data_IF_848929751009
#
_entry.id   IF_848929751009
#
_cell.length_a   1.000
_cell.length_b   1.000
_cell.length_c   1.000
_cell.angle_alpha   90.00
_cell.angle_beta   90.00
_cell.angle_gamma   90.00
#
_symmetry.space_group_name_H-M   'P 1'
#
loop_
_entity.id
_entity.type
_entity.pdbx_description
1 polymer ?
#
# COMPACT_ATOMS: atom_id res chain seq x y z
N UNK A 1 7.50 -52.64 -50.70
CA UNK A 1 5.79 -52.61 -49.48
C UNK A 1 5.01 -51.67 -50.37
N UNK A 2 4.24 -51.61 -50.48
CA UNK A 2 3.40 -50.39 -51.19
C UNK A 2 3.25 -49.13 -49.75
N UNK A 3 3.46 -47.96 -50.14
CA UNK A 3 3.36 -47.14 -49.00
C UNK A 3 1.71 -46.99 -48.56
N UNK A 4 1.91 -46.68 -47.35
CA UNK A 4 0.22 -46.48 -46.74
C UNK A 4 -0.57 -45.23 -47.40
N UNK A 5 -1.93 -44.98 -47.56
CA UNK A 5 -2.55 -43.69 -47.85
C UNK A 5 -2.12 -42.39 -46.86
N UNK A 6 -2.00 -43.07 -45.48
CA UNK A 6 -1.71 -41.92 -44.65
C UNK A 6 0.42 -41.44 -44.66
N UNK A 7 1.36 -42.81 -45.02
CA UNK A 7 2.15 -42.21 -45.37
C UNK A 7 2.65 -41.31 -46.52
N UNK A 8 1.80 -41.23 -48.11
CA UNK A 8 1.83 -40.83 -49.07
C UNK A 8 1.23 -39.21 -48.81
N UNK A 9 0.34 -39.30 -47.86
CA UNK A 9 0.08 -37.79 -47.33
C UNK A 9 0.66 -37.33 -46.37
N UNK A 10 1.86 -37.93 -46.04
CA UNK A 10 2.46 -37.31 -45.07
C UNK A 10 3.87 -37.11 -45.86
N UNK A 11 4.26 -37.83 -46.45
CA UNK A 11 5.12 -37.39 -47.58
C UNK A 11 5.31 -35.90 -48.54
N UNK A 12 3.60 -36.32 -48.88
CA UNK A 12 3.08 -35.14 -50.04
C UNK A 12 2.96 -33.83 -48.96
N UNK A 13 2.94 -33.76 -48.01
CA UNK A 13 2.63 -32.45 -46.76
C UNK A 13 3.90 -32.11 -46.40
N UNK A 14 5.42 -32.93 -46.71
CA UNK A 14 6.73 -32.42 -46.30
C UNK A 14 7.05 -32.11 -47.46
N UNK A 15 7.05 -32.51 -48.28
CA UNK A 15 7.25 -31.88 -50.33
C UNK A 15 6.72 -30.90 -50.08
N UNK A 16 5.42 -30.23 -49.41
CA UNK A 16 5.04 -29.13 -49.86
C UNK A 16 5.77 -28.03 -48.54
N UNK A 17 5.65 -28.51 -47.66
CA UNK A 17 6.39 -27.57 -46.23
C UNK A 17 7.62 -27.16 -47.05
N UNK A 18 8.60 -27.92 -47.77
CA UNK A 18 10.05 -27.81 -48.39
C UNK A 18 9.69 -26.82 -49.44
N UNK A 19 9.11 -27.14 -50.00
CA UNK A 19 8.69 -25.84 -51.40
C UNK A 19 8.40 -24.42 -51.34
N UNK A 20 6.94 -24.60 -50.34
CA UNK A 20 6.48 -23.21 -49.36
C UNK A 20 7.36 -22.43 -48.39
N UNK A 21 8.62 -23.37 -47.62
CA UNK A 21 9.48 -22.89 -47.31
C UNK A 21 9.42 -22.02 -46.16
N UNK A 22 10.04 -20.48 -46.23
CA UNK A 22 9.78 -19.83 -45.14
C UNK A 22 8.13 -18.96 -45.46
N UNK A 23 7.45 -19.21 -46.32
CA UNK A 23 6.48 -18.89 -46.33
C UNK A 23 4.93 -19.99 -45.32
N UNK A 24 5.71 -21.07 -46.07
CA UNK A 24 5.06 -22.37 -44.58
C UNK A 24 4.97 -21.49 -42.95
N UNK A 25 6.11 -21.51 -42.61
CA UNK A 25 6.47 -20.78 -41.65
C UNK A 25 5.90 -19.80 -41.03
N UNK A 26 5.72 -18.83 -41.82
CA UNK A 26 5.37 -17.17 -41.51
C UNK A 26 3.38 -17.39 -41.24
N UNK A 27 2.87 -18.67 -43.00
CA UNK A 27 1.60 -18.72 -42.43
C UNK A 27 1.39 -19.73 -40.98
N UNK A 28 1.53 -20.63 -40.73
CA UNK A 28 2.12 -21.59 -39.20
C UNK A 28 2.33 -20.39 -38.50
N UNK A 29 3.33 -19.23 -38.10
CA UNK A 29 2.94 -18.50 -36.72
C UNK A 29 1.80 -18.31 -36.71
N UNK A 30 1.66 -16.95 -38.01
CA UNK A 30 -0.09 -16.71 -37.96
C UNK A 30 -1.27 -17.22 -37.35
N UNK A 31 -1.28 -18.55 -37.99
CA UNK A 31 -1.92 -18.87 -37.26
C UNK A 31 -1.99 -19.89 -35.91
N UNK A 32 -0.97 -19.81 -35.39
CA UNK A 32 -0.43 -20.47 -34.21
C UNK A 32 -1.24 -18.38 -33.34
N UNK A 33 -0.55 -17.76 -33.55
CA UNK A 33 -0.87 -16.22 -32.57
C UNK A 33 -2.88 -16.46 -32.60
N UNK A 34 -3.25 -16.18 -34.10
CA UNK A 34 -4.48 -16.07 -34.48
C UNK A 34 -5.24 -16.74 -32.95
N UNK A 35 -5.00 -17.61 -32.27
CA UNK A 35 -5.40 -19.24 -31.53
C UNK A 35 -4.48 -18.93 -30.31
N UNK A 36 -4.16 -18.08 -30.06
CA UNK A 36 -3.13 -18.04 -28.74
C UNK A 36 -3.84 -17.68 -27.25
N UNK A 37 -4.02 -17.64 -26.91
CA UNK A 37 -4.56 -17.37 -24.77
C UNK A 37 -3.12 -17.10 -24.12
N UNK A 38 -2.74 -15.49 -23.56
CA UNK A 38 -1.88 -15.40 -22.53
C UNK A 38 -2.02 -16.56 -21.26
N UNK A 39 -1.12 -16.77 -20.82
CA UNK A 39 -1.38 -17.42 -19.53
C UNK A 39 -2.29 -16.93 -18.10
N UNK A 40 -2.01 -15.74 -18.43
CA UNK A 40 -2.39 -14.72 -17.57
C UNK A 40 -3.86 -14.83 -17.17
N UNK A 41 -4.40 -14.67 -18.75
CA UNK A 41 -6.10 -14.68 -19.26
C UNK A 41 -6.40 -15.92 -18.62
N UNK A 42 -6.14 -16.95 -18.86
CA UNK A 42 -6.67 -18.48 -18.34
C UNK A 42 -7.09 -18.73 -16.80
N UNK A 43 -8.18 -19.16 -16.83
CA UNK A 43 -8.40 -19.83 -15.51
C UNK A 43 -7.79 -20.95 -14.53
N UNK A 44 -7.26 -20.83 -13.78
CA UNK A 44 -6.38 -21.38 -13.02
C UNK A 44 -6.41 -22.74 -12.94
N UNK A 45 -7.99 -23.34 -13.31
CA UNK A 45 -8.02 -24.97 -13.82
C UNK A 45 -7.14 -25.20 -15.01
N UNK A 46 -7.60 -24.46 -16.19
CA UNK A 46 -7.04 -24.62 -17.48
C UNK A 46 -5.33 -24.25 -17.25
N UNK A 47 -4.84 -23.23 -16.62
CA UNK A 47 -3.52 -23.02 -16.65
C UNK A 47 -2.47 -24.33 -15.60
N UNK A 48 -2.87 -24.71 -14.95
CA UNK A 48 -2.96 -26.26 -14.21
C UNK A 48 -2.55 -27.05 -15.61
N UNK A 49 -3.58 -27.58 -16.38
CA UNK A 49 -3.76 -28.79 -17.22
C UNK A 49 -2.84 -28.30 -18.42
N UNK A 50 -2.82 -26.97 -18.70
CA UNK A 50 -1.78 -26.57 -19.94
C UNK A 50 -0.32 -26.94 -19.07
N UNK A 51 -0.11 -26.57 -18.51
CA UNK A 51 1.44 -26.92 -17.61
C UNK A 51 1.91 -28.27 -17.46
N UNK A 52 0.77 -29.28 -17.01
CA UNK A 52 0.55 -30.68 -16.72
C UNK A 52 1.01 -31.03 -18.13
N UNK A 53 0.54 -30.79 -19.43
CA UNK A 53 0.81 -31.21 -20.96
C UNK A 53 2.01 -30.90 -21.35
N UNK A 54 2.18 -29.17 -21.07
CA UNK A 54 3.96 -29.02 -21.32
C UNK A 54 5.18 -29.31 -20.64
N UNK A 55 5.19 -30.27 -19.41
CA UNK A 55 5.75 -30.56 -18.53
C UNK A 55 6.31 -32.08 -19.03
N UNK A 56 5.51 -33.16 -19.48
CA UNK A 56 4.84 -34.42 -20.11
C UNK A 56 5.83 -34.37 -21.35
N UNK A 57 5.51 -33.28 -22.34
CA UNK A 57 6.06 -32.48 -23.38
C UNK A 57 7.29 -32.32 -23.55
N UNK A 58 7.78 -31.52 -22.81
CA UNK A 58 9.08 -31.29 -22.34
C UNK A 58 9.92 -32.56 -21.79
N UNK A 59 9.45 -33.32 -20.94
CA UNK A 59 10.20 -34.89 -20.55
C UNK A 59 10.27 -35.52 -21.74
N UNK A 60 9.69 -35.73 -22.75
CA UNK A 60 9.80 -36.63 -23.83
C UNK A 60 10.28 -36.14 -24.99
N UNK A 61 10.86 -34.57 -25.04
CA UNK A 61 10.95 -34.07 -25.96
C UNK A 61 12.94 -33.65 -25.30
N UNK A 62 13.13 -33.67 -24.26
CA UNK A 62 14.28 -33.49 -23.17
C UNK A 62 15.16 -35.50 -23.83
N UNK A 63 14.45 -36.81 -23.18
CA UNK A 63 14.70 -37.56 -23.67
C UNK A 63 15.21 -37.78 -25.09
N UNK A 64 14.51 -37.37 -25.77
CA UNK A 64 14.85 -37.28 -27.79
C UNK A 64 15.89 -36.30 -27.66
N UNK A 65 15.90 -35.83 -26.85
CA UNK A 65 17.00 -34.02 -27.26
C UNK A 65 18.73 -35.05 -26.53
N UNK A 66 18.38 -35.74 -25.67
CA UNK A 66 19.55 -36.16 -25.83
C UNK A 66 20.16 -37.27 -25.82
N UNK A 67 19.04 -38.25 -26.10
CA UNK A 67 19.54 -38.96 -27.23
C UNK A 67 20.41 -38.82 -28.60
N UNK A 68 20.11 -37.74 -29.37
CA UNK A 68 20.29 -36.89 -30.51
C UNK A 68 22.08 -35.66 -30.40
N UNK A 69 21.91 -35.63 -28.85
CA UNK A 69 23.15 -34.67 -28.32
C UNK A 69 24.67 -35.82 -28.42
N UNK A 70 24.04 -37.30 -28.08
CA UNK A 70 24.66 -37.76 -27.67
C UNK A 70 25.59 -38.17 -29.53
N UNK A 71 24.91 -37.79 -29.92
CA UNK A 71 25.56 -38.33 -32.15
C UNK A 71 26.54 -36.68 -32.52
N UNK A 72 26.30 -36.01 -31.47
CA UNK A 72 26.37 -34.37 -32.34
C UNK A 72 27.18 -33.60 -31.49
N UNK A 73 28.02 -33.97 -30.63
CA UNK A 73 29.05 -33.38 -29.60
C UNK A 73 30.77 -33.50 -30.11
N UNK A 74 30.97 -33.68 -31.35
CA UNK A 74 32.09 -34.23 -32.48
C UNK A 74 32.73 -32.70 -32.88
N UNK A 75 31.70 -31.19 -32.51
CA UNK A 75 32.08 -29.88 -33.24
C UNK A 75 32.02 -28.69 -32.89
N UNK A 76 32.83 -28.17 -32.59
CA UNK A 76 33.67 -26.49 -32.61
C UNK A 76 32.98 -25.44 -32.03
N UNK A 77 33.77 -24.39 -31.73
CA UNK A 77 33.39 -22.86 -30.97
C UNK A 77 33.95 -20.88 -31.11
N UNK A 78 33.49 -20.68 -30.33
CA UNK A 78 33.95 -19.10 -30.28
C UNK A 78 34.27 -17.93 -31.14
N UNK A 79 34.08 -16.74 -31.04
CA UNK A 79 34.42 -15.54 -30.58
C UNK A 79 33.85 -13.96 -30.57
N UNK A 80 34.63 -12.76 -30.01
CA UNK A 80 33.84 -11.83 -29.44
C UNK A 80 34.55 -10.16 -29.75
N UNK A 81 34.05 -9.35 -29.08
CA UNK A 81 34.87 -7.09 -28.80
C UNK A 81 35.11 -6.21 -29.96
N UNK A 82 35.50 -4.92 -29.31
CA UNK A 82 34.83 -4.02 -28.11
C UNK A 82 34.68 -2.47 -28.46
N UNK A 83 34.93 -1.36 -27.96
CA UNK A 83 34.59 0.28 -27.91
C UNK A 83 35.75 1.83 -27.40
N UNK A 84 35.75 2.88 -27.33
CA UNK A 84 34.79 4.07 -26.98
C UNK A 84 36.16 5.29 -27.48
N UNK A 85 34.74 6.78 -26.62
CA UNK A 85 35.45 8.05 -26.17
C UNK A 85 35.54 9.32 -27.25
N UNK A 86 35.52 10.52 -27.07
CA UNK A 86 35.42 11.62 -25.76
C UNK A 86 35.45 13.55 -26.40
N UNK A 87 35.13 14.54 -25.35
CA UNK A 87 35.65 15.98 -25.94
C UNK A 87 36.17 17.33 -25.42
N UNK A 88 36.10 18.45 -24.90
CA UNK A 88 36.95 19.68 -24.05
C UNK A 88 35.75 21.04 -24.13
N UNK A 89 36.97 22.30 -23.79
CA UNK A 89 36.03 24.02 -23.06
C UNK A 89 36.92 25.05 -23.29
N UNK A 90 36.05 26.19 -22.77
CA UNK A 90 36.61 27.71 -22.79
C UNK A 90 36.39 28.20 -21.31
N UNK A 91 36.59 30.31 -21.35
CA UNK A 91 36.55 31.39 -20.47
C UNK A 91 36.31 32.34 -20.40
N UNK A 92 36.54 33.56 -19.88
CA UNK A 92 36.24 35.20 -19.54
C UNK A 92 36.83 36.28 -18.86
N UNK A 93 36.52 37.87 -18.82
CA UNK A 93 36.78 38.92 -18.46
C UNK A 93 36.13 40.05 -18.21
N UNK A 94 36.52 40.88 -17.68
CA UNK A 94 35.22 42.27 -16.76
C UNK A 94 35.74 43.58 -17.50
N UNK A 95 35.18 44.69 -16.59
CA UNK A 95 35.13 46.12 -16.61
C UNK A 95 34.82 47.42 -15.67
N UNK A 96 35.16 48.81 -16.08
CA UNK A 96 35.46 49.37 -14.62
C UNK A 96 34.45 51.04 -14.64
N UNK A 97 34.33 51.59 -13.91
CA UNK A 97 33.87 52.56 -13.38
C UNK A 97 32.69 53.51 -13.50
N UNK A 98 32.08 54.39 -12.19
CA UNK A 98 31.27 55.14 -12.17
C UNK A 98 31.73 55.78 -10.85
N UNK A 99 31.06 57.19 -11.26
CA UNK A 99 31.23 58.36 -9.92
C UNK A 99 30.31 58.23 -8.60
N UNK A 100 30.72 58.76 -7.42
CA UNK A 100 30.23 58.89 -5.88
C UNK A 100 29.52 59.88 -4.85
N UNK A 101 28.42 60.11 -5.39
CA UNK A 101 27.60 61.68 -4.59
C UNK A 101 26.59 61.40 -4.18
N UNK A 102 25.67 61.98 -5.14
CA UNK A 102 24.10 61.88 -4.80
C UNK A 102 23.68 60.81 -3.56
N UNK A 103 23.85 59.37 -4.25
CA UNK A 103 23.31 57.88 -3.89
C UNK A 103 23.34 58.52 -1.90
N UNK A 104 24.61 58.89 -1.18
CA UNK A 104 24.76 58.88 0.03
C UNK A 104 23.63 59.51 1.21
N UNK A 105 22.57 60.66 0.52
CA UNK A 105 21.61 61.20 0.77
C UNK A 105 20.26 60.14 0.59
N UNK A 106 19.82 59.73 -0.24
CA UNK A 106 19.10 58.82 -0.95
C UNK A 106 19.24 57.58 0.44
N UNK A 107 19.89 57.05 0.40
CA UNK A 107 20.62 55.39 1.37
C UNK A 107 19.76 55.79 2.79
N UNK A 108 19.89 56.80 3.21
CA UNK A 108 19.84 57.09 4.56
C UNK A 108 18.79 57.18 4.94
N UNK A 109 17.49 57.80 3.58
CA UNK A 109 16.48 57.92 3.83
C UNK A 109 15.54 56.74 3.87
N UNK A 110 16.04 55.95 2.84
CA UNK A 110 15.48 54.48 2.44
C UNK A 110 15.96 53.69 3.72
N UNK A 111 17.36 53.57 4.22
CA UNK A 111 17.68 53.16 5.79
C UNK A 111 16.58 53.58 7.00
N UNK A 112 16.13 54.87 7.17
CA UNK A 112 15.53 55.02 7.76
C UNK A 112 14.00 54.93 7.49
N UNK A 113 13.57 54.46 6.35
CA UNK A 113 11.90 53.78 5.54
C UNK A 113 12.12 52.08 6.19
N UNK A 114 13.16 51.47 5.55
CA UNK A 114 13.14 50.19 5.89
C UNK A 114 13.86 49.98 7.45
N UNK A 115 13.74 50.65 8.23
CA UNK A 115 14.03 50.57 9.88
C UNK A 115 12.20 51.09 10.24
N UNK A 116 11.65 51.63 9.93
CA UNK A 116 10.36 51.92 10.32
C UNK A 116 9.48 50.70 10.15
N UNK A 117 9.81 50.36 8.50
CA UNK A 117 9.20 48.89 7.98
C UNK A 117 8.97 47.65 8.91
N UNK A 118 10.63 47.71 9.39
CA UNK A 118 10.88 46.24 10.48
C UNK A 118 10.31 46.69 11.62
N UNK A 119 10.46 48.06 12.27
CA UNK A 119 9.29 48.19 13.51
C UNK A 119 8.08 47.73 12.82
N UNK A 120 7.42 48.54 12.31
CA UNK A 120 5.46 48.04 12.05
C UNK A 120 5.40 46.70 11.69
N UNK A 121 6.57 45.97 10.98
CA UNK A 121 6.51 43.96 10.94
C UNK A 121 6.28 43.47 12.53
N UNK A 122 7.57 44.36 12.80
CA UNK A 122 7.48 43.30 14.41
C UNK A 122 6.25 44.04 15.72
N UNK A 123 5.48 45.03 15.20
CA UNK A 123 4.64 45.46 15.84
C UNK A 123 3.27 44.59 15.58
N UNK A 124 3.15 44.42 13.76
CA UNK A 124 1.96 43.48 13.70
C UNK A 124 2.12 42.41 13.76
N UNK A 125 3.63 41.60 14.27
CA UNK A 125 3.05 40.14 14.53
C UNK A 125 3.03 40.39 16.25
N UNK A 126 3.61 41.21 16.97
CA UNK A 126 2.99 41.99 18.43
C UNK A 126 1.48 41.84 18.87
N UNK A 127 1.06 42.13 17.62
CA UNK A 127 -0.40 42.55 17.58
C UNK A 127 -1.42 41.19 17.24
N UNK A 128 -0.90 40.80 16.15
CA UNK A 128 -1.40 39.17 15.96
C UNK A 128 -0.96 38.23 16.89
N UNK A 129 0.02 38.12 17.69
CA UNK A 129 0.06 37.20 18.84
C UNK A 129 -0.96 37.56 19.89
N UNK A 130 -1.17 38.84 20.37
CA UNK A 130 -2.53 39.31 20.89
C UNK A 130 -3.84 39.43 20.57
N UNK A 131 -3.97 39.48 19.57
CA UNK A 131 -5.22 38.89 18.83
C UNK A 131 -5.39 37.54 18.72
N UNK A 132 -4.50 37.13 18.58
CA UNK A 132 -4.17 35.12 18.99
C UNK A 132 -4.67 34.53 20.15
N UNK A 133 -4.42 35.72 20.98
CA UNK A 133 -4.28 34.96 22.63
C UNK A 133 -5.87 35.96 23.10
N UNK A 134 -6.36 37.10 22.54
CA UNK A 134 -7.63 37.79 23.31
C UNK A 134 -8.57 36.51 22.19
N UNK A 135 -8.52 36.11 20.90
CA UNK A 135 -9.76 35.19 20.29
C UNK A 135 -9.64 33.72 21.01
N UNK A 136 -8.50 33.42 21.69
CA UNK A 136 -8.41 32.15 22.31
C UNK A 136 -9.41 32.61 23.73
N UNK A 137 -9.18 33.72 24.48
CA UNK A 137 -9.79 33.78 25.49
C UNK A 137 -11.12 34.05 25.69
N UNK A 138 -11.59 34.83 24.04
CA UNK A 138 -13.19 35.06 24.20
C UNK A 138 -13.76 33.20 23.60
N UNK A 139 -13.19 32.33 22.78
CA UNK A 139 -13.57 31.19 22.88
C UNK A 139 -13.75 30.24 24.42
N UNK A 140 -13.20 30.65 25.17
CA UNK A 140 -12.94 29.77 26.07
C UNK A 140 -14.02 30.62 27.05
N UNK A 141 -14.49 32.02 26.90
CA UNK A 141 -15.54 32.49 27.50
C UNK A 141 -17.07 32.43 26.74
N UNK A 142 -17.05 31.69 25.56
CA UNK A 142 -18.09 31.56 25.04
C UNK A 142 -18.44 30.22 25.36
N UNK A 143 -17.67 29.55 24.97
CA UNK A 143 -17.82 28.03 25.65
C UNK A 143 -18.58 27.87 26.83
N UNK A 144 -17.92 28.40 27.81
CA UNK A 144 -18.36 28.78 29.50
C UNK A 144 -19.87 29.07 28.93
N UNK A 145 -20.12 30.72 28.59
CA UNK A 145 -21.38 31.44 28.03
C UNK A 145 -22.88 30.41 27.62
N UNK A 146 -22.32 29.63 26.67
CA UNK A 146 -22.94 28.21 26.00
C UNK A 146 -23.41 27.50 27.24
N UNK A 147 -22.38 26.97 27.84
CA UNK A 147 -22.56 26.02 29.19
C UNK A 147 -23.54 26.62 30.14
N UNK A 148 -23.67 27.65 30.19
CA UNK A 148 -24.52 28.52 31.23
C UNK A 148 -26.29 28.04 31.44
N UNK A 149 -26.51 27.93 30.01
CA UNK A 149 -28.00 27.52 29.80
C UNK A 149 -28.30 26.29 29.39
N UNK A 150 -27.70 25.43 29.48
CA UNK A 150 -27.69 23.70 29.59
C UNK A 150 -27.40 23.69 31.03
N UNK A 151 -28.13 22.20 31.07
CA UNK A 151 -27.61 21.72 32.65
C UNK A 151 -26.34 21.34 32.26
N UNK A 152 -25.42 21.03 33.63
CA UNK A 152 -24.09 21.07 33.72
C UNK A 152 -23.49 20.12 33.00
N UNK A 153 -22.40 20.76 31.51
CA UNK A 153 -22.64 19.76 31.02
C UNK A 153 -21.17 18.63 31.57
N UNK A 154 -21.36 17.92 30.34
CA UNK A 154 -20.40 17.02 30.82
C UNK A 154 -18.92 17.16 30.33
N UNK A 155 -18.13 15.88 31.52
CA UNK A 155 -16.76 17.19 31.92
C UNK A 155 -16.00 16.89 30.41
N UNK A 156 -15.58 17.88 29.58
CA UNK A 156 -15.30 18.19 28.43
C UNK A 156 -13.64 18.00 28.49
N UNK A 157 -12.64 17.53 29.66
CA UNK A 157 -11.96 16.95 29.71
C UNK A 157 -11.27 15.60 30.84
N UNK A 158 -10.36 14.96 31.18
CA UNK A 158 -10.16 14.53 31.58
C UNK A 158 -9.83 14.79 33.02
N UNK A 159 -9.08 15.49 33.62
CA UNK A 159 -8.98 16.69 34.51
C UNK A 159 -10.00 17.40 35.11
N UNK A 160 -11.17 17.66 34.32
CA UNK A 160 -12.86 17.93 34.89
C UNK A 160 -12.98 16.69 35.15
N UNK A 161 -13.15 15.74 35.00
CA UNK A 161 -13.53 14.33 35.12
C UNK A 161 -13.62 13.84 36.54
N UNK A 162 -12.19 14.05 36.83
CA UNK A 162 -11.76 13.80 37.79
C UNK A 162 -11.82 14.38 38.68
N UNK A 163 -11.99 16.00 38.99
CA UNK A 163 -12.36 17.03 39.68
C UNK A 163 -13.58 16.65 40.29
N UNK A 164 -14.68 16.42 39.57
CA UNK A 164 -15.98 16.22 39.74
C UNK A 164 -16.01 14.81 40.44
N UNK A 165 -15.27 13.49 39.97
CA UNK A 165 -15.47 12.52 40.89
C UNK A 165 -14.97 12.06 42.35
N UNK A 166 -13.79 13.48 42.15
CA UNK A 166 -12.99 13.86 43.79
C UNK A 166 -13.74 14.53 44.43
N UNK A 167 -15.00 15.37 44.12
CA UNK A 167 -15.72 16.33 44.94
C UNK A 167 -16.93 15.10 44.92
N UNK A 168 -17.61 14.40 44.54
CA UNK A 168 -18.24 13.17 45.30
C UNK A 168 -18.49 12.31 45.51
N UNK A 169 -16.41 11.83 45.80
CA UNK A 169 -16.25 11.06 47.26
C UNK A 169 -15.98 11.68 48.55
N UNK A 170 -16.01 12.98 48.85
CA UNK A 170 -15.92 13.72 49.98
C UNK A 170 -15.23 13.49 50.33
N UNK A 171 -13.88 13.49 49.97
CA UNK A 171 -12.32 12.72 50.51
C UNK A 171 -11.50 13.64 51.46
N UNK A 172 -10.77 13.62 52.35
CA UNK A 172 -10.05 14.57 53.00
C UNK A 172 -9.07 15.01 51.78
N UNK A 173 -7.99 16.08 52.51
CA UNK A 173 -7.26 16.29 51.11
C UNK A 173 -6.13 15.58 50.89
N UNK A 174 -5.39 14.73 52.25
CA UNK A 174 -4.09 14.27 52.22
C UNK A 174 -4.79 13.16 51.65
N UNK A 175 -6.12 12.43 51.45
CA UNK A 175 -6.50 11.15 50.83
C UNK A 175 -6.87 11.02 49.12
N UNK A 176 -7.42 12.84 48.97
CA UNK A 176 -8.06 13.45 47.58
C UNK A 176 -6.76 13.24 46.54
N UNK A 177 -5.57 13.30 47.45
CA UNK A 177 -4.01 13.76 46.31
C UNK A 177 -3.76 12.30 45.81
N UNK A 178 -3.47 11.18 46.70
CA UNK A 178 -3.28 9.75 46.84
C UNK A 178 -4.35 9.27 45.65
N UNK A 179 -5.40 9.56 45.73
CA UNK A 179 -6.46 8.82 44.81
C UNK A 179 -6.16 9.64 43.58
N UNK A 180 -5.96 10.89 43.04
CA UNK A 180 -5.94 12.07 42.00
C UNK A 180 -5.42 11.49 41.05
N UNK A 181 -3.95 10.81 41.44
CA UNK A 181 -3.35 10.25 40.02
C UNK A 181 -3.61 8.86 39.60
N UNK A 182 -4.04 7.69 40.37
CA UNK A 182 -5.09 6.98 39.70
C UNK A 182 -6.01 7.22 39.62
N UNK A 183 -6.93 8.03 39.48
CA UNK A 183 -8.10 8.24 39.17
C UNK A 183 -8.21 9.28 37.72
N UNK A 184 -6.98 9.49 37.24
CA UNK A 184 -6.69 10.40 36.20
C UNK A 184 -5.96 9.66 35.22
N UNK A 185 -5.18 8.45 35.68
CA UNK A 185 -4.49 7.58 34.42
C UNK A 185 -6.11 6.90 34.01
N UNK A 186 -7.26 6.62 35.16
CA UNK A 186 -8.25 5.76 34.48
C UNK A 186 -9.26 6.61 33.71
N UNK A 187 -9.51 7.93 33.66
CA UNK A 187 -10.02 9.31 32.87
C UNK A 187 -9.15 9.26 31.57
N UNK A 188 -7.78 9.02 31.63
CA UNK A 188 -7.15 9.58 30.29
C UNK A 188 -6.82 8.37 29.85
N UNK A 189 -6.55 6.80 30.40
CA UNK A 189 -7.20 5.94 29.12
C UNK A 189 -8.35 5.53 28.68
N UNK A 190 -9.60 5.68 29.54
CA UNK A 190 -10.52 5.93 28.87
C UNK A 190 -11.13 6.66 27.71
N UNK A 191 -10.75 7.80 28.07
CA UNK A 191 -10.54 9.07 27.00
C UNK A 191 -9.80 8.65 25.36
N UNK A 192 -8.69 8.11 25.44
CA UNK A 192 -8.21 7.64 24.52
C UNK A 192 -8.32 6.55 23.73
N UNK A 193 -9.20 5.41 24.26
CA UNK A 193 -10.41 4.30 23.93
C UNK A 193 -11.44 5.06 23.01
N UNK A 194 -11.85 6.44 23.76
CA UNK A 194 -13.10 6.83 23.42
C UNK A 194 -12.69 7.50 21.98
N UNK A 195 -11.61 8.45 22.18
CA UNK A 195 -11.21 9.27 20.88
C UNK A 195 -10.40 8.04 19.37
N UNK A 196 -9.65 6.98 20.08
CA UNK A 196 -9.69 6.00 18.62
C UNK A 196 -10.49 5.69 18.39
N UNK A 197 -11.33 5.27 18.82
CA UNK A 197 -13.06 4.44 18.80
C UNK A 197 -13.74 5.33 17.44
N UNK A 198 -13.82 6.96 18.11
CA UNK A 198 -14.33 7.72 17.36
C UNK A 198 -13.59 7.87 16.26
N UNK A 199 -12.15 7.82 16.21
CA UNK A 199 -11.59 8.11 15.01
C UNK A 199 -11.53 7.31 13.64
N UNK A 200 -11.50 5.90 14.40
CA UNK A 200 -11.64 4.65 13.43
C UNK A 200 -13.43 4.92 12.63
N UNK A 201 -13.32 5.06 11.67
CA UNK A 201 -14.53 4.45 11.21
C UNK A 201 -14.46 3.01 10.34
N UNK A 202 -13.70 2.11 10.15
CA UNK A 202 -13.70 0.43 10.51
C UNK A 202 -14.47 -0.35 11.29
N UNK A 203 -15.34 -0.87 10.77
CA UNK A 203 -16.34 -2.19 11.78
C UNK A 203 -14.86 -3.09 12.64
N UNK A 204 -14.06 -3.60 11.61
CA UNK A 204 -13.20 -4.33 11.99
C UNK A 204 -12.25 -3.52 13.39
N UNK A 205 -11.20 -2.26 12.87
CA UNK A 205 -10.88 -1.94 14.13
C UNK A 205 -11.74 -1.29 15.28
N UNK A 206 -13.24 -0.88 15.25
CA UNK A 206 -13.72 -0.62 16.80
C UNK A 206 -13.98 -2.18 16.76
N UNK A 207 -13.82 -3.06 16.39
CA UNK A 207 -14.02 -4.35 16.69
C UNK A 207 -12.37 -5.08 17.45
N UNK A 208 -11.48 -4.42 16.87
CA UNK A 208 -10.10 -4.51 17.91
C UNK A 208 -10.01 -4.01 18.97
N UNK A 209 -10.55 -2.97 19.01
CA UNK A 209 -10.41 -1.92 20.63
C UNK A 209 -11.12 -2.84 21.04
N UNK A 210 -12.37 -3.15 21.06
CA UNK A 210 -13.23 -4.28 22.03
C UNK A 210 -12.68 -4.96 22.31
N UNK A 211 -11.91 -5.95 21.70
CA UNK A 211 -11.19 -6.99 22.34
C UNK A 211 -10.07 -6.58 22.71
N UNK A 212 -9.11 -5.51 22.96
CA UNK A 212 -8.24 -5.04 23.47
C UNK A 212 -8.65 -4.67 25.34
N UNK A 213 -9.26 -3.87 25.15
CA UNK A 213 -9.86 -3.40 25.87
C UNK A 213 -11.12 -4.78 27.20
N UNK A 214 -12.02 -5.58 26.63
CA UNK A 214 -12.79 -6.31 27.25
C UNK A 214 -11.83 -7.69 27.31
N UNK A 215 -11.69 -7.91 28.07
CA UNK A 215 -10.41 -9.32 28.60
C UNK A 215 -11.27 -10.32 29.88
N UNK A 216 -10.78 -11.25 30.57
CA UNK A 216 -10.44 -12.20 31.61
C UNK A 216 -10.89 -11.52 32.93
N UNK A 217 -9.85 -10.16 33.05
CA UNK A 217 -10.02 -9.00 33.97
C UNK A 217 -10.87 -8.79 34.26
N UNK A 218 -11.64 -7.83 32.69
CA UNK A 218 -12.52 -7.01 33.21
C UNK A 218 -13.96 -7.77 33.37
N UNK A 219 -14.26 -9.19 32.40
CA UNK A 219 -15.10 -9.85 33.09
C UNK A 219 -15.13 -10.20 34.86
N UNK A 220 -14.04 -10.80 35.16
CA UNK A 220 -13.48 -10.95 36.89
C UNK A 220 -14.82 -10.13 37.10
N UNK A 221 -13.77 -8.86 37.45
CA UNK A 221 -14.08 -7.74 38.02
C UNK A 221 -15.56 -7.10 37.88
N UNK A 222 -16.45 -7.46 36.97
CA UNK A 222 -17.68 -7.35 36.29
C UNK A 222 -17.96 -5.57 35.55
N UNK A 223 -16.29 -5.10 35.32
CA UNK A 223 -16.45 -3.77 35.01
C UNK A 223 -16.49 -3.27 33.45
N UNK A 224 -17.14 -4.21 33.11
CA UNK A 224 -18.02 -4.43 31.61
C UNK A 224 -19.14 -2.96 31.65
N UNK A 225 -19.53 -2.54 32.45
CA UNK A 225 -20.72 -1.80 32.44
C UNK A 225 -19.97 -0.12 32.21
N UNK A 226 -18.92 -0.32 33.98
CA UNK A 226 -17.91 0.97 33.58
C UNK A 226 -16.80 1.42 32.45
N UNK A 227 -16.70 0.63 31.90
CA UNK A 227 -16.09 0.61 31.00
C UNK A 227 -16.82 0.96 29.57
N UNK A 228 -18.16 0.48 29.54
CA UNK A 228 -18.89 1.04 28.48
C UNK A 228 -19.28 2.22 29.05
N UNK A 229 -20.07 2.36 29.80
CA UNK A 229 -19.96 4.39 30.04
C UNK A 229 -18.73 5.27 30.00
N UNK A 230 -17.65 4.47 30.04
CA UNK A 230 -16.63 5.54 29.68
C UNK A 230 -15.83 5.55 28.54
N UNK A 231 -15.73 4.68 27.40
CA UNK A 231 -15.49 4.54 26.26
C UNK A 231 -17.06 4.87 25.30
N UNK A 232 -17.51 4.39 25.25
CA UNK A 232 -19.02 4.35 24.55
C UNK A 232 -19.00 3.22 24.15
N UNK A 233 -18.35 2.11 24.35
CA UNK A 233 -18.69 1.01 23.72
C UNK A 233 -19.90 0.00 24.12
N UNK A 234 -20.53 -0.43 23.61
CA UNK A 234 -22.05 -1.29 23.93
C UNK A 234 -21.31 -2.42 24.85
N UNK A 235 -22.18 -2.89 26.26
CA UNK A 235 -22.24 -3.11 27.09
C UNK A 235 -22.09 -5.03 26.55
N UNK A 236 -22.95 -5.24 25.83
CA UNK A 236 -23.17 -6.48 24.45
C UNK A 236 -22.55 -7.00 23.66
N UNK A 237 -21.44 -5.75 23.23
CA UNK A 237 -20.36 -6.16 22.58
C UNK A 237 -18.90 -6.97 23.54
N UNK A 238 -18.90 -5.66 24.67
CA UNK A 238 -17.69 -6.41 25.59
C UNK A 238 -17.88 -7.93 25.86
N UNK A 239 -18.90 -7.73 25.94
CA UNK A 239 -19.51 -9.42 26.82
C UNK A 239 -19.44 -10.60 26.09
N UNK A 240 -19.78 -10.48 24.43
CA UNK A 240 -19.19 -11.15 23.70
C UNK A 240 -17.67 -11.41 22.79
N UNK A 241 -17.09 -10.52 23.51
CA UNK A 241 -15.50 -11.11 23.68
C UNK A 241 -15.15 -11.72 23.80
N UNK A 242 -14.53 -12.71 23.53
CA UNK A 242 -13.98 -14.21 23.36
C UNK A 242 -12.61 -14.30 23.74
N UNK A 243 -12.34 -13.64 22.59
CA UNK A 243 -10.21 -13.73 22.52
C UNK A 243 -10.07 -12.62 22.17
N UNK A 244 -8.86 -12.65 22.33
CA UNK A 244 -7.95 -11.03 22.69
C UNK A 244 -6.88 -10.89 21.31
N UNK A 245 -7.58 -11.37 20.05
CA UNK A 245 -6.97 -11.35 18.81
C UNK A 245 -7.27 -10.11 18.38
N UNK A 246 -6.00 -9.39 18.41
CA UNK A 246 -5.47 -8.64 17.51
C UNK A 246 -5.21 -8.79 15.89
N UNK A 247 -5.54 -8.70 15.03
CA UNK A 247 -5.36 -9.42 13.77
C UNK A 247 -3.72 -9.54 13.58
N UNK A 248 -3.09 -10.86 13.30
CA UNK A 248 -1.81 -10.47 12.67
C UNK A 248 -1.22 -9.19 11.58
N UNK A 249 0.26 -8.71 12.19
CA UNK A 249 0.36 -7.11 10.91
C UNK A 249 0.10 -7.67 9.37
N UNK A 250 -0.52 -6.79 8.54
CA UNK A 250 -0.67 -6.55 7.28
C UNK A 250 0.56 -7.45 6.53
N UNK A 251 2.00 -6.93 7.35
CA UNK A 251 3.13 -7.45 6.90
C UNK A 251 3.05 -9.25 6.63
N UNK A 252 2.94 -9.55 8.13
CA UNK A 252 3.14 -10.83 8.23
C UNK A 252 2.45 -12.09 7.23
N UNK A 253 0.71 -11.60 7.00
CA UNK A 253 0.14 -11.83 5.55
C UNK A 253 0.82 -11.53 4.59
N UNK A 254 1.65 -10.65 4.18
CA UNK A 254 2.21 -10.60 3.19
C UNK A 254 2.99 -11.33 2.25
N UNK A 255 4.06 -11.28 4.09
CA UNK A 255 5.33 -12.36 3.72
C UNK A 255 4.78 -13.91 3.88
N UNK A 256 3.94 -14.20 4.35
CA UNK A 256 3.18 -15.42 3.71
C UNK A 256 2.95 -15.73 2.41
N UNK A 257 2.01 -14.68 2.08
CA UNK A 257 1.46 -15.01 0.49
C UNK A 257 2.91 -14.59 -0.17
N UNK A 258 4.12 -13.82 0.00
CA UNK A 258 4.79 -13.79 -1.12
C UNK A 258 5.86 -14.67 -0.72
N UNK A 259 5.67 -15.81 0.44
CA UNK A 259 6.94 -17.35 0.82
C UNK A 259 5.79 -17.93 -0.40
N UNK A 260 4.18 -18.66 -0.31
CA UNK A 260 3.76 -19.19 -1.12
C UNK A 260 3.74 -18.53 -2.67
N UNK A 261 3.74 -17.57 -2.76
CA UNK A 261 4.02 -17.10 -4.35
C UNK A 261 5.54 -17.01 -5.10
N UNK A 262 6.46 -17.27 -4.11
CA UNK A 262 7.93 -17.61 -4.30
C UNK A 262 8.12 -19.47 -4.48
N UNK A 263 7.26 -20.01 -3.57
CA UNK A 263 7.10 -21.30 -3.52
C UNK A 263 6.27 -22.33 -4.83
N UNK A 264 5.12 -21.39 -5.32
CA UNK A 264 5.05 -21.79 -6.31
C UNK A 264 5.72 -21.15 -7.69
N UNK A 265 6.51 -20.40 -7.75
CA UNK A 265 7.30 -19.75 -8.65
C UNK A 265 8.40 -20.73 -8.66
N UNK A 266 9.08 -21.09 -7.81
CA UNK A 266 10.08 -21.66 -7.86
C UNK A 266 9.67 -23.37 -7.98
N UNK A 267 8.37 -24.12 -8.11
CA UNK A 267 7.87 -25.10 -8.12
C UNK A 267 7.53 -25.18 -9.78
N UNK A 268 7.08 -23.89 -9.82
CA UNK A 268 7.74 -23.83 -12.06
C UNK A 268 8.27 -24.49 -12.47
N UNK A 269 8.47 -25.48 -13.05
CA UNK A 269 9.59 -26.18 -13.60
C UNK A 269 10.03 -25.11 -14.96
N UNK A 270 8.56 -24.14 -15.10
CA UNK A 270 9.27 -23.55 -16.03
C UNK A 270 9.46 -22.37 -15.98
N UNK A 271 10.99 -22.44 -16.17
CA UNK A 271 11.73 -21.19 -15.83
C UNK A 271 12.34 -20.49 -17.15
N UNK A 272 11.30 -19.55 -17.26
CA UNK A 272 11.84 -18.66 -18.26
C UNK A 272 12.41 -18.77 -19.89
N UNK A 273 12.39 -20.24 -19.91
CA UNK A 273 12.82 -20.55 -21.45
C UNK A 273 11.50 -21.14 -22.51
N UNK A 274 10.21 -21.12 -22.32
CA UNK A 274 9.62 -21.99 -23.03
C UNK A 274 8.36 -20.73 -24.30
N UNK A 275 8.65 -20.85 -25.57
CA UNK A 275 8.07 -20.17 -26.23
C UNK A 275 6.67 -21.27 -26.28
N UNK A 276 4.80 -20.88 -26.64
CA UNK A 276 4.03 -21.60 -26.35
C UNK A 276 4.12 -22.72 -27.60
N UNK A 277 4.09 -24.11 -27.43
CA UNK A 277 3.99 -25.47 -27.98
C UNK A 277 2.64 -24.99 -29.52
N UNK A 278 2.80 -25.59 -30.57
CA UNK A 278 1.46 -25.52 -31.18
C UNK A 278 0.09 -26.32 -30.85
N UNK A 279 0.20 -27.27 -29.63
CA UNK A 279 -0.72 -27.54 -28.75
C UNK A 279 -1.83 -26.81 -27.61
N UNK A 280 -0.76 -25.42 -27.34
CA UNK A 280 -1.12 -24.50 -26.40
C UNK A 280 -2.22 -23.70 -27.26
N UNK A 281 -2.43 -23.27 -28.57
CA UNK A 281 -3.44 -22.48 -28.92
C UNK A 281 -4.86 -23.53 -28.84
N UNK A 282 -5.50 -22.54 -28.30
CA UNK A 282 -6.86 -22.80 -28.07
C UNK A 282 -8.13 -22.04 -28.81
N UNK A 283 -8.39 -22.57 -29.96
CA UNK A 283 -9.57 -21.98 -31.07
C UNK A 283 -11.26 -21.24 -29.93
N UNK A 284 -10.36 -20.44 -29.59
CA UNK A 284 -11.96 -19.49 -28.96
C UNK A 284 -13.42 -19.25 -30.80
N UNK A 285 -13.92 -20.20 -30.14
CA UNK A 285 -14.77 -19.68 -31.39
C UNK A 285 -15.59 -18.70 -30.37
N UNK A 286 -15.79 -17.52 -31.09
CA UNK A 286 -16.62 -16.25 -30.91
C UNK A 286 -16.64 -15.92 -29.60
N UNK A 287 -16.60 -14.53 -28.59
CA UNK A 287 -17.09 -13.99 -28.21
C UNK A 287 -16.48 -12.36 -27.87
N UNK A 288 -17.35 -11.29 -28.85
CA UNK A 288 -17.23 -9.86 -28.68
C UNK A 288 -17.67 -10.01 -27.24
N UNK A 289 -16.47 -9.29 -26.56
CA UNK A 289 -16.72 -8.70 -25.15
C UNK A 289 -16.03 -7.19 -25.33
N UNK A 290 -16.82 -6.13 -24.69
CA UNK A 290 -16.84 -4.85 -25.16
C UNK A 290 -15.78 -4.79 -24.25
N UNK A 291 -14.79 -3.68 -24.41
CA UNK A 291 -14.00 -2.57 -23.76
C UNK A 291 -14.58 -2.22 -23.31
N UNK A 292 -14.85 -2.89 -21.99
CA UNK A 292 -15.54 -1.52 -20.89
C UNK A 292 -15.63 -1.69 -19.30
N UNK A 293 -15.70 -1.43 -18.59
CA UNK A 293 -15.71 -1.50 -17.07
C UNK A 293 -15.65 -2.86 -16.20
N UNK A 294 -14.35 -2.92 -16.13
CA UNK A 294 -14.14 -3.40 -14.73
C UNK A 294 -12.69 -2.53 -13.98
N UNK A 295 -13.03 -1.28 -13.71
CA UNK A 295 -12.18 -0.59 -12.94
C UNK A 295 -12.57 -0.84 -11.35
N UNK A 296 -12.13 -0.45 -10.23
CA UNK A 296 -11.90 -1.04 -8.81
C UNK A 296 -12.35 -2.93 -8.16
N UNK A 297 -10.32 -3.04 -8.72
CA UNK A 297 -10.60 -4.64 -7.70
C UNK A 297 -8.86 -4.34 -6.99
N UNK A 298 -9.09 -3.21 -6.12
CA UNK A 298 -7.42 -3.11 -5.01
C UNK A 298 -8.32 -2.80 -3.79
N UNK A 299 -8.37 -3.62 -3.28
CA UNK A 299 -8.81 -3.65 -2.21
C UNK A 299 -8.74 -5.07 -1.29
N UNK A 300 -7.05 -5.41 -0.44
CA UNK A 300 -7.12 -6.41 0.69
C UNK A 300 -6.45 -5.46 1.58
#
# INVERSE_FOLDING_TARGET
MAKSRSQIQKEYRERKKLKDGKNYLKKESARVIKYYVPAAELPTKERKKRNARAKVHNQTHRRKRNAAALVLNESVTESSDYESIGSPLVVKLPLVGRRKGGKKKNTRALARAHGAMKRLKVEKEKLLKKLKAKSRQLKRLSTKINTGTRRPSEPCTPNSKTELELRELNLTPKRRERVKRKLMLKNVVLHEISEARASTSSMYERQSIARLVSGKLSKKYRLNLAISKGTGICRKTLTKVSTKRVRPDRRICAVKQLALDVEDFMSREDNSRMQPGKGDAIKIFERRKEANNYSNKLSC
#
